data_IF_148650345340
#
_entry.id   IF_148650345340
#
_cell.length_a   1.000
_cell.length_b   1.000
_cell.length_c   1.000
_cell.angle_alpha   90.00
_cell.angle_beta   90.00
_cell.angle_gamma   90.00
#
_symmetry.space_group_name_H-M   'P 1'
#
loop_
_entity.id
_entity.type
_entity.pdbx_description
1 polymer ?
#
# COMPACT_ATOMS: atom_id res chain seq x y z
N UNK A 1 -1.49 -7.59 -11.51
CA UNK A 1 -0.26 -7.21 -10.37
C UNK A 1 -0.98 -6.61 -9.27
N UNK A 2 -2.28 -6.38 -8.96
CA UNK A 2 -2.92 -5.64 -7.53
C UNK A 2 -2.81 -6.79 -6.98
N UNK A 3 -3.59 -7.80 -7.12
CA UNK A 3 -3.77 -9.08 -6.29
C UNK A 3 -2.07 -9.54 -5.48
N UNK A 4 -1.29 -9.61 -6.25
CA UNK A 4 0.19 -9.91 -6.29
C UNK A 4 0.44 -8.93 -4.90
N UNK A 5 0.31 -7.90 -5.34
CA UNK A 5 1.04 -6.91 -4.27
C UNK A 5 0.14 -6.70 -3.03
N UNK A 6 -0.81 -7.44 -3.08
CA UNK A 6 -2.08 -6.96 -1.99
C UNK A 6 -1.89 -8.16 -1.33
N UNK A 7 -1.33 -9.57 -1.65
CA UNK A 7 -1.21 -10.67 -1.09
C UNK A 7 0.17 -10.35 -0.02
N UNK A 8 1.39 -9.68 -1.17
CA UNK A 8 2.62 -9.66 -0.46
C UNK A 8 2.26 -8.80 0.73
N UNK A 9 1.56 -8.18 0.68
CA UNK A 9 1.43 -6.67 1.76
C UNK A 9 0.83 -7.09 3.19
N UNK A 10 -0.02 -8.29 2.89
CA UNK A 10 -0.49 -8.99 4.22
C UNK A 10 0.82 -9.78 4.71
N UNK A 11 1.19 -10.50 3.90
CA UNK A 11 2.09 -11.52 4.79
C UNK A 11 3.06 -10.58 5.37
N UNK A 12 3.76 -9.51 5.18
CA UNK A 12 4.42 -8.15 6.03
C UNK A 12 3.68 -7.54 6.62
N UNK A 13 2.68 -7.61 6.98
CA UNK A 13 2.24 -5.95 7.64
C UNK A 13 2.93 -6.75 9.13
N UNK A 14 3.27 -7.69 9.70
CA UNK A 14 3.46 -8.31 10.78
C UNK A 14 5.07 -7.23 11.24
N UNK A 15 5.54 -6.03 10.04
CA UNK A 15 7.00 -5.85 9.79
C UNK A 15 6.71 -4.13 9.54
N UNK A 16 6.59 -3.42 10.21
CA UNK A 16 6.69 -2.00 9.92
C UNK A 16 7.50 -1.96 8.26
N UNK A 17 9.11 -2.46 8.64
CA UNK A 17 10.19 -2.08 7.48
C UNK A 17 9.46 -2.87 6.39
N UNK A 18 9.40 -3.97 6.46
CA UNK A 18 8.78 -4.78 5.39
C UNK A 18 7.87 -4.46 5.04
N UNK A 19 6.80 -4.31 5.45
CA UNK A 19 5.61 -3.28 5.36
C UNK A 19 5.75 -2.04 4.13
N UNK A 20 6.71 -1.15 4.54
CA UNK A 20 6.69 -0.11 3.54
C UNK A 20 7.80 -0.38 2.79
N UNK A 21 8.89 -1.18 2.34
CA UNK A 21 9.55 -1.73 1.69
C UNK A 21 9.09 -2.47 0.44
N UNK A 22 7.83 -3.41 0.79
CA UNK A 22 7.03 -3.96 -0.25
C UNK A 22 5.69 -3.10 -0.80
N UNK A 23 5.22 -2.27 -0.04
CA UNK A 23 4.31 -1.21 -0.67
C UNK A 23 5.33 0.06 -1.78
N UNK A 24 6.68 0.30 -1.26
CA UNK A 24 7.26 1.07 -2.04
C UNK A 24 7.27 0.69 -3.32
N UNK A 25 7.52 -0.84 -3.28
CA UNK A 25 8.02 -1.70 -4.45
C UNK A 25 7.14 -1.83 -5.46
N UNK A 26 5.62 -2.16 -4.21
CA UNK A 26 4.19 -2.11 -5.00
C UNK A 26 3.76 -1.49 -6.04
N UNK A 27 3.79 -0.31 -5.56
CA UNK A 27 3.60 1.14 -6.44
C UNK A 27 4.28 1.18 -7.66
N UNK A 28 5.24 0.55 -7.55
CA UNK A 28 5.80 0.25 -9.58
C UNK A 28 5.05 -0.21 -10.19
N UNK A 29 4.30 -1.29 -9.69
CA UNK A 29 3.15 -2.13 -10.58
C UNK A 29 2.07 -2.12 -10.44
N UNK A 30 1.47 -0.99 -9.92
CA UNK A 30 0.33 -0.79 -9.61
C UNK A 30 -0.20 0.55 -10.86
N UNK A 31 -1.00 -0.35 -12.15
CA UNK A 31 -1.24 0.50 -12.94
C UNK A 31 -1.85 1.78 -12.74
N UNK A 32 -2.08 2.85 -13.49
CA UNK A 32 -2.55 4.47 -12.84
C UNK A 32 -4.31 4.10 -12.10
N UNK A 33 -5.01 3.32 -13.56
CA UNK A 33 -6.22 2.87 -13.18
C UNK A 33 -6.26 1.99 -11.69
N UNK A 34 -5.91 1.40 -11.52
CA UNK A 34 -5.81 0.54 -10.54
C UNK A 34 -5.29 1.28 -9.00
N UNK A 35 -5.05 2.47 -9.19
CA UNK A 35 -4.02 2.99 -8.25
C UNK A 35 -5.66 3.86 -6.90
N UNK A 36 -6.57 3.96 -7.28
CA UNK A 36 -7.58 4.49 -6.32
C UNK A 36 -8.04 3.21 -5.75
N UNK A 37 -8.24 2.17 -6.44
CA UNK A 37 -8.43 0.90 -5.97
C UNK A 37 -7.51 0.49 -5.08
N UNK A 38 -6.88 0.53 -5.11
CA UNK A 38 -5.35 0.08 -4.32
C UNK A 38 -5.19 0.85 -3.02
N UNK A 39 -5.18 2.34 -3.29
CA UNK A 39 -5.11 3.54 -2.04
C UNK A 39 -6.28 2.89 -1.03
N UNK A 40 -7.60 2.76 -1.52
CA UNK A 40 -8.83 2.52 -0.65
C UNK A 40 -8.60 1.19 -0.02
N UNK A 41 -7.91 0.50 -0.95
CA UNK A 41 -8.20 -1.18 0.09
C UNK A 41 -6.61 -0.80 1.07
N UNK A 42 -5.22 -0.23 0.81
CA UNK A 42 -4.41 -0.36 1.98
C UNK A 42 -5.41 0.70 3.43
N UNK A 43 -5.62 1.64 2.83
CA UNK A 43 -6.25 2.62 4.05
C UNK A 43 -7.23 1.00 4.73
N UNK A 44 -8.32 0.69 4.14
CA UNK A 44 -9.35 0.10 5.05
C UNK A 44 -8.40 -0.70 5.60
N UNK A 45 -7.66 -2.02 5.07
CA UNK A 45 -6.89 -2.43 5.69
C UNK A 45 -5.64 -2.04 6.59
N UNK A 46 -5.10 -1.61 6.38
CA UNK A 46 -3.57 -0.99 7.11
C UNK A 46 -3.95 0.49 7.69
N UNK A 47 -4.92 1.05 7.60
CA UNK A 47 -5.52 2.63 8.11
C UNK A 47 -5.12 2.63 9.35
N UNK A 48 -5.15 2.11 10.15
CA UNK A 48 -4.94 2.08 11.76
C UNK A 48 -3.59 1.90 12.14
N UNK A 49 -2.88 0.88 11.50
CA UNK A 49 -1.95 0.34 12.07
C UNK A 49 -0.76 1.00 11.09
N UNK A 50 -1.01 1.40 9.97
CA UNK A 50 0.29 2.05 9.14
C UNK A 50 -0.39 3.31 8.26
N UNK A 51 -1.10 4.38 9.07
CA UNK A 51 -1.58 5.55 9.05
C UNK A 51 -0.57 6.08 8.06
N UNK A 52 0.67 6.52 8.94
CA UNK A 52 1.68 7.33 8.78
C UNK A 52 2.24 7.44 7.58
N UNK A 53 2.66 5.71 7.37
CA UNK A 53 3.06 5.23 6.05
C UNK A 53 2.50 4.94 4.50
N UNK A 54 1.08 4.87 4.93
CA UNK A 54 0.55 4.92 3.82
C UNK A 54 0.32 6.44 2.97
N UNK A 55 0.22 7.23 4.35
CA UNK A 55 -0.26 8.70 3.91
C UNK A 55 1.04 9.56 3.14
N UNK A 56 2.19 8.76 3.22
CA UNK A 56 4.05 8.90 2.58
C UNK A 56 3.50 8.99 1.32
N UNK A 57 2.96 8.09 1.30
CA UNK A 57 3.09 7.33 -0.36
C UNK A 57 1.91 7.63 -1.35
N UNK A 58 0.53 8.04 -0.50
CA UNK A 58 -0.65 8.03 -1.41
C UNK A 58 -1.09 9.55 -0.58
N UNK A 59 -0.23 10.39 -0.41
CA UNK A 59 -0.41 12.21 -0.57
C UNK A 59 -1.13 12.69 -1.16
N UNK A 60 -2.49 13.10 -1.18
CA UNK A 60 -2.76 14.20 -2.37
C UNK A 60 -2.17 15.16 -2.75
N UNK A 61 -2.14 15.52 -3.89
CA UNK A 61 -1.35 16.02 -4.75
C UNK A 61 -1.76 17.88 -4.67
N UNK A 62 -1.85 17.90 -3.25
CA UNK A 62 -2.39 20.14 -3.08
C UNK A 62 -2.09 20.35 -2.24
#
# INVERSE_FOLDING_TARGET
MIEYVKTILKKVSFSRYLFERELRKGLRMILPEELEDFRNWCYQEFGRLYAAILNRYFRPAY
#
